data_IF_993405347837
#
_entry.id   IF_993405347837
#
_cell.length_a   1.000
_cell.length_b   1.000
_cell.length_c   1.000
_cell.angle_alpha   90.00
_cell.angle_beta   90.00
_cell.angle_gamma   90.00
#
_symmetry.space_group_name_H-M   'P 1'
#
loop_
_entity.id
_entity.type
_entity.pdbx_description
1 polymer ?
#
# COMPACT_ATOMS: atom_id res chain seq x y z
N UNK A 1 7.60 -23.42 -1.92
CA UNK A 1 6.73 -21.64 -1.92
C UNK A 1 7.39 -20.88 -3.18
N UNK A 2 8.55 -20.01 -2.76
CA UNK A 2 9.16 -19.26 -3.56
C UNK A 2 9.06 -19.33 -4.84
N UNK A 3 9.79 -20.14 -5.24
CA UNK A 3 9.88 -20.53 -7.38
C UNK A 3 8.54 -20.96 -7.64
N UNK A 4 7.40 -21.03 -6.90
CA UNK A 4 5.80 -21.42 -7.89
C UNK A 4 5.32 -20.11 -7.76
N UNK A 5 5.70 -19.06 -6.62
CA UNK A 5 5.05 -18.18 -6.64
C UNK A 5 5.48 -17.24 -7.81
N UNK A 6 6.43 -17.35 -8.03
CA UNK A 6 7.86 -16.28 -8.73
C UNK A 6 7.22 -16.33 -10.32
N UNK A 7 6.79 -18.09 -10.48
CA UNK A 7 6.79 -18.23 -11.60
C UNK A 7 5.45 -18.18 -11.94
N UNK A 8 4.44 -18.31 -11.28
CA UNK A 8 3.36 -17.72 -11.54
C UNK A 8 3.03 -16.23 -11.65
N UNK A 9 3.81 -15.33 -10.87
CA UNK A 9 3.96 -13.99 -11.04
C UNK A 9 4.20 -13.55 -12.55
N UNK A 10 5.24 -14.28 -12.91
CA UNK A 10 5.87 -13.75 -14.52
C UNK A 10 5.04 -14.36 -15.56
N UNK A 11 4.13 -15.61 -15.29
CA UNK A 11 2.84 -15.82 -16.14
C UNK A 11 1.43 -15.29 -16.02
N UNK A 12 1.52 -14.24 -14.81
CA UNK A 12 -0.17 -13.96 -14.46
C UNK A 12 -0.24 -12.48 -13.85
N UNK A 13 1.05 -11.88 -13.91
CA UNK A 13 1.03 -10.67 -13.57
C UNK A 13 -0.16 -9.64 -14.09
N UNK A 14 -0.24 -8.67 -13.61
CA UNK A 14 -1.87 -8.05 -14.19
C UNK A 14 -1.15 -6.62 -14.90
N UNK A 15 -1.13 -6.38 -15.25
CA UNK A 15 -0.95 -5.26 -16.10
C UNK A 15 -1.69 -4.03 -15.52
N UNK A 16 -0.60 -3.29 -15.18
CA UNK A 16 -0.80 -1.84 -14.59
C UNK A 16 0.17 -0.74 -15.05
N UNK A 17 -0.02 0.34 -15.37
CA UNK A 17 0.53 1.42 -15.63
C UNK A 17 1.53 1.79 -15.02
N UNK A 18 1.81 1.43 -13.67
CA UNK A 18 2.92 1.39 -12.88
C UNK A 18 4.15 0.50 -12.82
N UNK A 19 3.52 -0.52 -13.32
CA UNK A 19 4.24 -2.13 -13.66
C UNK A 19 5.65 -1.89 -14.84
N UNK A 20 5.25 -0.41 -15.79
CA UNK A 20 5.72 -0.77 -17.19
C UNK A 20 7.66 -0.32 -16.61
N UNK A 21 7.75 0.21 -15.87
CA UNK A 21 8.99 0.53 -15.91
C UNK A 21 9.43 0.46 -14.08
N UNK A 22 10.61 0.32 -13.46
CA UNK A 22 11.16 0.37 -12.15
C UNK A 22 11.68 1.26 -11.61
N UNK A 23 10.77 2.86 -11.90
CA UNK A 23 11.05 4.22 -11.53
C UNK A 23 10.63 4.53 -9.95
N UNK A 24 11.24 4.69 -9.52
CA UNK A 24 11.05 4.97 -7.41
C UNK A 24 10.32 5.87 -7.60
N UNK A 25 9.61 7.08 -8.55
CA UNK A 25 8.70 8.12 -8.19
C UNK A 25 7.15 7.34 -8.43
N UNK A 26 7.46 6.35 -9.96
CA UNK A 26 6.10 6.11 -10.20
C UNK A 26 6.00 5.10 -9.61
N UNK A 27 6.37 4.00 -8.96
CA UNK A 27 6.16 3.19 -7.76
C UNK A 27 5.38 3.82 -6.82
N UNK A 28 6.15 4.76 -6.32
CA UNK A 28 6.01 5.56 -4.66
C UNK A 28 4.68 6.50 -5.03
N UNK A 29 4.41 7.10 -6.40
CA UNK A 29 3.02 7.51 -6.23
C UNK A 29 1.79 6.03 -6.54
N UNK A 30 2.23 5.61 -7.02
CA UNK A 30 1.07 4.19 -7.35
C UNK A 30 0.57 3.58 -6.05
N UNK A 31 1.96 3.54 -4.70
CA UNK A 31 1.69 2.93 -3.60
C UNK A 31 0.89 3.59 -2.80
N UNK A 32 1.43 4.95 -2.49
CA UNK A 32 0.68 6.12 -2.12
C UNK A 32 -0.97 6.14 -2.26
N UNK A 33 -1.29 6.16 -3.67
CA UNK A 33 -2.64 6.13 -4.28
C UNK A 33 -3.72 4.84 -4.00
N UNK A 34 -2.50 3.81 -4.13
CA UNK A 34 -3.87 2.68 -3.46
C UNK A 34 -3.62 2.67 -1.97
N UNK A 35 -3.43 2.73 -1.23
CA UNK A 35 -3.32 2.92 0.02
C UNK A 35 -5.29 3.50 0.14
N UNK A 36 -6.06 2.36 0.55
CA UNK A 36 -6.91 2.34 1.07
C UNK A 36 -8.07 2.64 -0.41
N UNK A 37 -7.35 2.47 -1.45
CA UNK A 37 -8.48 2.69 -2.51
C UNK A 37 -7.96 1.62 -3.57
N UNK A 38 -8.96 1.55 -4.48
CA UNK A 38 -9.00 0.11 -5.34
C UNK A 38 -8.15 0.26 -6.99
N UNK A 39 -7.56 -0.34 -7.41
CA UNK A 39 -6.79 -0.37 -8.17
C UNK A 39 -7.26 0.10 -9.26
N UNK A 40 -8.36 -0.38 -9.79
CA UNK A 40 -9.00 0.29 -10.78
C UNK A 40 -9.71 1.74 -11.03
N UNK A 41 -9.91 2.62 -9.75
CA UNK A 41 -10.10 3.56 -9.46
C UNK A 41 -8.99 4.83 -9.36
N UNK A 42 -7.45 3.78 -9.01
CA UNK A 42 -6.51 4.62 -8.96
C UNK A 42 -5.68 4.72 -10.47
N UNK A 43 -6.05 3.71 -11.48
CA UNK A 43 -5.56 3.95 -12.90
C UNK A 43 -5.66 5.45 -13.61
N UNK A 44 -7.14 5.72 -13.84
CA UNK A 44 -7.28 7.25 -14.35
C UNK A 44 -6.57 8.00 -13.40
N UNK A 45 -6.16 8.50 -11.97
CA UNK A 45 -5.58 9.15 -11.57
C UNK A 45 -4.10 9.24 -11.47
N UNK A 46 -3.41 7.86 -11.33
CA UNK A 46 -2.02 7.81 -11.64
C UNK A 46 -2.02 8.54 -13.23
N UNK A 47 -2.23 8.14 -14.07
CA UNK A 47 -1.81 8.46 -15.70
C UNK A 47 -2.45 10.22 -15.76
N UNK A 48 -3.61 10.65 -14.60
CA UNK A 48 -3.54 11.86 -15.01
C UNK A 48 -2.26 12.85 -13.92
N UNK A 49 -1.98 12.52 -12.85
CA UNK A 49 -1.07 12.90 -11.82
C UNK A 49 0.17 13.07 -12.51
N UNK A 50 0.75 11.79 -13.30
CA UNK A 50 1.91 11.94 -13.99
C UNK A 50 2.17 12.93 -15.60
N UNK A 51 1.04 12.79 -16.21
CA UNK A 51 1.24 13.96 -17.01
C UNK A 51 1.25 15.29 -16.26
N UNK A 52 0.79 15.79 -15.25
CA UNK A 52 0.97 16.87 -14.64
C UNK A 52 2.39 17.01 -13.82
N UNK A 53 2.40 16.31 -13.21
CA UNK A 53 3.92 16.01 -12.48
C UNK A 53 4.35 14.98 -12.86
N UNK A 54 5.47 14.95 -13.91
CA UNK A 54 6.13 14.04 -14.32
C UNK A 54 7.37 13.60 -13.94
N UNK A 55 7.70 14.64 -13.28
CA UNK A 55 8.87 14.66 -11.66
C UNK A 55 8.86 14.88 -10.85
N UNK A 56 9.70 14.49 -9.68
CA UNK A 56 9.72 14.81 -8.45
C UNK A 56 10.10 16.50 -8.29
N UNK A 57 10.73 16.76 -9.22
CA UNK A 57 11.37 18.49 -9.48
C UNK A 57 9.62 19.16 -9.34
N UNK A 58 8.74 18.65 -10.49
CA UNK A 58 7.43 19.28 -10.70
C UNK A 58 6.83 19.12 -9.82
N UNK A 59 6.52 17.52 -8.97
CA UNK A 59 5.41 17.74 -7.73
C UNK A 59 6.03 18.56 -6.42
N UNK A 60 7.41 18.72 -6.71
CA UNK A 60 7.87 19.44 -5.32
C UNK A 60 7.81 21.61 -5.33
N UNK A 61 8.26 21.33 -6.69
CA UNK A 61 7.78 22.65 -7.11
C UNK A 61 6.15 23.23 -7.13
N UNK A 62 5.24 22.49 -7.61
CA UNK A 62 4.01 23.11 -7.37
C UNK A 62 3.46 23.26 -6.13
N UNK A 63 2.22 23.92 -6.35
CA UNK A 63 1.69 24.22 -5.05
C UNK A 63 0.65 23.61 -4.54
N UNK A 64 0.42 23.19 -3.37
CA UNK A 64 -0.36 22.12 -2.38
C UNK A 64 -1.88 22.09 -3.52
N UNK A 65 -2.25 23.40 -3.79
CA UNK A 65 -3.72 23.62 -3.84
C UNK A 65 -4.07 22.53 -5.89
N UNK A 66 -2.60 22.96 -6.44
CA UNK A 66 -2.36 22.41 -7.58
C UNK A 66 -2.29 20.64 -7.20
N UNK A 67 -1.85 20.08 -6.44
CA UNK A 67 -1.43 18.43 -6.16
C UNK A 67 -3.05 18.31 -5.72
N UNK A 68 -3.78 18.66 -4.81
CA UNK A 68 -5.04 18.69 -4.58
C UNK A 68 -6.19 18.51 -5.57
N UNK A 69 -6.30 19.31 -6.57
CA UNK A 69 -6.59 19.19 -7.64
C UNK A 69 -6.31 18.31 -8.40
N UNK A 70 -5.39 17.68 -8.67
CA UNK A 70 -4.97 16.32 -8.73
C UNK A 70 -5.20 15.27 -8.60
N UNK A 71 -5.93 15.34 -7.14
CA UNK A 71 -5.71 14.36 -6.04
C UNK A 71 -8.16 14.59 -5.83
N UNK A 72 -8.30 15.26 -6.31
CA UNK A 72 -9.75 15.45 -6.09
C UNK A 72 -10.91 13.83 -6.75
N UNK A 73 -11.48 14.08 -5.61
CA UNK A 73 -12.54 12.93 -6.03
C UNK A 73 -11.72 11.38 -5.75
N UNK A 74 -10.42 11.19 -5.15
CA UNK A 74 -9.45 10.02 -4.66
C UNK A 74 -9.48 9.43 -3.27
N UNK A 75 -10.50 11.08 -2.83
CA UNK A 75 -10.61 10.71 -1.02
C UNK A 75 -8.57 10.54 0.06
N UNK A 76 -8.61 10.73 1.25
CA UNK A 76 -7.75 10.87 2.24
C UNK A 76 -6.73 11.72 1.70
N UNK A 77 -7.32 12.72 1.36
CA UNK A 77 -6.32 14.17 1.37
C UNK A 77 -5.01 13.81 1.73
N UNK A 78 -4.98 14.19 3.32
CA UNK A 78 -3.45 13.94 3.79
C UNK A 78 -2.58 12.51 3.05
N UNK A 79 -2.78 12.32 2.32
CA UNK A 79 -2.04 11.45 1.40
C UNK A 79 -1.00 12.20 0.49
N UNK A 80 -2.23 13.19 -0.21
CA UNK A 80 -1.94 13.98 -1.38
C UNK A 80 -0.46 14.88 -0.48
N UNK A 81 -1.11 15.66 0.66
CA UNK A 81 -0.19 16.29 1.36
C UNK A 81 1.30 16.27 1.47
N UNK A 82 1.06 14.93 2.21
CA UNK A 82 2.21 13.66 2.83
C UNK A 82 3.26 13.71 1.32
N UNK A 83 2.47 13.31 0.22
CA UNK A 83 3.08 13.34 -1.17
C UNK A 83 4.10 14.40 -1.23
N UNK A 84 3.06 15.61 -1.47
CA UNK A 84 3.92 16.61 -1.79
C UNK A 84 5.43 17.50 -0.61
N UNK A 85 4.73 17.33 0.03
CA UNK A 85 5.85 17.30 1.44
C UNK A 85 6.87 16.69 1.43
N UNK A 86 6.71 15.26 0.80
CA UNK A 86 8.04 14.52 0.86
C UNK A 86 8.80 14.42 -0.37
N UNK A 87 8.01 15.06 -1.49
CA UNK A 87 8.43 15.66 -2.84
C UNK A 87 9.62 16.62 -2.27
N UNK A 88 9.14 17.72 -1.91
CA UNK A 88 9.83 18.70 -1.39
C UNK A 88 11.59 18.29 -1.02
N UNK A 89 11.11 17.67 0.27
CA UNK A 89 12.23 16.64 1.52
C UNK A 89 13.20 16.13 0.29
N UNK A 90 12.69 15.08 -0.69
CA UNK A 90 13.64 14.67 -1.50
C UNK A 90 14.31 15.36 -2.76
N UNK A 91 13.84 17.01 -3.14
CA UNK A 91 14.76 18.03 -3.74
C UNK A 91 15.56 18.54 -2.85
N UNK A 92 15.50 19.16 -1.81
CA UNK A 92 15.77 19.56 -0.88
C UNK A 92 17.55 18.88 -0.42
N UNK A 93 17.68 17.12 0.24
CA UNK A 93 17.86 16.76 0.96
C UNK A 93 18.76 15.87 -0.57
N UNK A 94 17.78 15.45 -0.97
CA UNK A 94 18.27 14.30 -1.90
C UNK A 94 19.07 14.61 -3.52
N UNK A 95 18.86 15.69 -3.82
CA UNK A 95 18.66 16.52 -5.03
C UNK A 95 17.79 16.47 -6.01
N UNK A 96 17.13 15.73 -5.88
CA UNK A 96 15.64 15.78 -6.44
C UNK A 96 16.17 13.78 -7.11
N UNK A 97 17.16 13.34 -5.91
CA UNK A 97 16.93 11.61 -6.74
C UNK A 97 16.42 11.11 -5.75
N UNK A 98 15.09 10.26 -5.95
CA UNK A 98 14.49 9.08 -4.88
C UNK A 98 15.61 8.38 -3.90
N UNK A 99 15.53 8.80 -2.58
CA UNK A 99 16.23 8.17 -1.91
C UNK A 99 16.69 6.05 -1.98
N UNK A 100 17.28 5.87 -2.18
CA UNK A 100 18.25 4.25 -2.36
C UNK A 100 17.82 3.63 -1.23
N UNK A 101 18.04 4.10 0.12
CA UNK A 101 18.35 3.23 1.53
C UNK A 101 16.93 3.13 2.05
N UNK A 102 16.60 2.09 2.57
CA UNK A 102 15.54 1.83 2.72
C UNK A 102 14.95 2.67 4.10
N UNK A 103 15.90 2.90 5.00
CA UNK A 103 15.61 3.82 5.96
C UNK A 103 15.60 5.22 5.62
N UNK A 104 16.11 5.70 4.70
CA UNK A 104 15.86 7.29 4.24
C UNK A 104 14.54 7.25 3.14
N UNK A 105 13.91 6.30 2.68
CA UNK A 105 12.57 5.72 2.37
C UNK A 105 11.45 6.18 3.04
N UNK A 106 11.78 5.42 4.10
CA UNK A 106 11.26 5.21 5.51
C UNK A 106 11.01 6.43 6.49
N UNK A 107 11.80 7.63 6.08
CA UNK A 107 11.71 9.01 6.84
C UNK A 107 10.73 9.56 6.06
N UNK A 108 10.62 9.38 4.75
CA UNK A 108 9.58 10.40 3.98
C UNK A 108 8.29 10.20 4.86
N UNK A 109 7.16 11.43 5.09
CA UNK A 109 6.06 11.50 5.24
C UNK A 109 4.84 10.81 4.52
N UNK A 110 4.13 9.71 5.15
CA UNK A 110 3.22 9.10 4.49
C UNK A 110 3.93 7.95 4.14
N UNK A 111 5.33 7.45 4.42
CA UNK A 111 5.62 6.13 3.75
C UNK A 111 5.71 5.05 5.10
N UNK A 112 5.07 4.31 5.23
CA UNK A 112 5.21 3.05 6.53
C UNK A 112 6.23 2.05 5.70
N UNK A 113 6.60 0.68 6.68
CA UNK A 113 7.35 -0.34 6.46
C UNK A 113 6.84 -0.92 5.01
N UNK A 114 5.70 -1.06 4.96
CA UNK A 114 4.81 -1.85 3.58
C UNK A 114 5.76 -0.63 2.57
N UNK A 115 5.18 0.04 2.40
CA UNK A 115 5.49 1.50 1.29
C UNK A 115 6.90 1.41 1.63
N UNK A 116 7.74 1.44 2.02
CA UNK A 116 9.54 1.59 1.88
C UNK A 116 9.73 0.13 1.73
N UNK A 117 9.19 -1.12 2.16
CA UNK A 117 9.64 -2.14 1.33
C UNK A 117 9.01 -2.25 -0.08
N UNK A 118 7.61 -1.95 -0.43
CA UNK A 118 7.72 -2.24 -1.76
C UNK A 118 8.25 -1.71 -2.48
N UNK A 119 8.58 0.05 -2.57
CA UNK A 119 9.66 0.49 -3.52
C UNK A 119 11.03 0.20 -3.45
N UNK A 120 11.63 -0.09 -2.18
CA UNK A 120 12.76 -0.91 -1.75
C UNK A 120 13.11 -2.24 -3.02
N UNK A 121 12.07 -3.20 -2.89
CA UNK A 121 12.30 -4.46 -3.22
C UNK A 121 11.76 -3.96 -4.94
N UNK A 122 10.64 -3.62 -5.38
CA UNK A 122 10.43 -3.34 -6.72
C UNK A 122 10.85 -2.19 -7.73
N UNK A 123 11.40 -1.62 -7.07
CA UNK A 123 12.69 -0.03 -7.79
C UNK A 123 13.87 -0.62 -7.44
N UNK A 124 14.48 -1.39 -6.59
CA UNK A 124 15.93 -0.94 -6.11
C UNK A 124 16.28 -3.29 -6.08
N UNK A 125 15.16 -3.61 -6.25
CA UNK A 125 15.52 -5.07 -5.97
C UNK A 125 16.02 -5.62 -4.53
N UNK A 126 16.18 -4.44 -3.62
CA UNK A 126 16.69 -4.85 -2.24
C UNK A 126 15.54 -6.13 -1.60
N UNK A 127 15.91 -6.71 -0.70
CA UNK A 127 15.83 -7.91 -0.33
C UNK A 127 14.74 -7.55 0.90
N UNK A 128 13.47 -6.88 0.86
CA UNK A 128 12.94 -6.23 1.81
C UNK A 128 11.41 -6.85 1.74
N UNK A 129 10.51 -7.55 2.71
CA UNK A 129 9.47 -7.75 2.23
C UNK A 129 8.75 -5.98 2.16
N UNK A 130 7.14 -6.65 1.81
CA UNK A 130 6.61 -5.46 1.78
C UNK A 130 5.33 -6.23 2.27
N UNK A 131 5.04 -6.07 3.67
CA UNK A 131 3.52 -6.56 4.24
C UNK A 131 2.49 -6.00 4.12
N UNK A 132 1.81 -6.58 3.50
CA UNK A 132 -0.32 -5.72 3.61
C UNK A 132 -1.02 -6.92 4.16
N UNK A 133 -2.25 -6.55 4.22
CA UNK A 133 -3.29 -7.44 4.91
C UNK A 133 -3.40 -8.85 3.82
N UNK A 134 -2.98 -8.62 2.41
CA UNK A 134 -2.82 -10.10 1.69
C UNK A 134 -1.81 -10.74 2.28
N UNK A 135 -0.45 -9.70 2.38
CA UNK A 135 0.57 -10.78 2.69
C UNK A 135 0.35 -11.54 4.39
N UNK A 136 -0.20 -11.01 5.00
CA UNK A 136 -0.69 -11.57 6.82
C UNK A 136 -1.56 -12.54 6.16
N UNK A 137 -2.48 -12.60 5.53
CA UNK A 137 -4.05 -13.60 4.69
C UNK A 137 -2.97 -14.47 4.52
N UNK A 138 -2.46 -14.45 3.13
CA UNK A 138 -1.45 -15.56 2.51
C UNK A 138 -0.69 -16.12 3.46
N UNK A 139 0.32 -15.89 4.13
CA UNK A 139 1.42 -16.51 5.05
C UNK A 139 0.36 -17.22 6.74
N UNK A 140 -0.45 -16.64 7.19
CA UNK A 140 -1.36 -16.94 8.03
C UNK A 140 -1.92 -18.67 7.58
N UNK A 141 -2.36 -18.82 6.29
CA UNK A 141 -3.12 -19.96 5.88
C UNK A 141 -1.98 -20.78 5.41
N UNK A 142 -0.97 -20.28 5.05
CA UNK A 142 0.50 -21.20 4.35
C UNK A 142 0.65 -21.71 5.33
N UNK A 143 1.06 -21.31 6.84
CA UNK A 143 1.69 -21.98 7.75
C UNK A 143 0.81 -22.42 9.43
N UNK A 144 -0.58 -22.43 8.75
CA UNK A 144 -1.98 -22.55 9.64
C UNK A 144 -1.46 -22.03 11.03
N UNK A 145 -1.10 -20.35 10.58
CA UNK A 145 -1.03 -19.15 12.25
C UNK A 145 -2.61 -19.65 12.82
N UNK A 146 -2.86 -19.74 13.90
CA UNK A 146 -3.85 -19.66 14.35
C UNK A 146 -3.86 -18.48 15.02
N UNK A 147 -2.77 -17.10 15.51
CA UNK A 147 -2.94 -16.37 16.53
C UNK A 147 -3.61 -15.09 15.52
N UNK A 148 -4.04 -14.49 16.47
CA UNK A 148 -4.52 -13.14 15.71
C UNK A 148 -4.02 -11.52 15.29
N UNK A 149 -3.53 -11.80 13.80
CA UNK A 149 -3.20 -11.07 12.85
C UNK A 149 -3.35 -9.56 13.38
N UNK A 150 -4.33 -9.18 14.02
CA UNK A 150 -4.35 -7.60 14.59
C UNK A 150 -3.02 -7.21 15.54
N UNK A 151 -2.42 -8.70 15.85
CA UNK A 151 -1.70 -8.37 17.60
C UNK A 151 -0.55 -7.75 16.51
N UNK A 152 0.32 -6.87 17.17
CA UNK A 152 1.76 -6.05 16.44
C UNK A 152 2.77 -7.22 16.63
N UNK A 153 2.50 -7.96 17.48
CA UNK A 153 3.50 -9.41 17.50
C UNK A 153 3.24 -10.14 16.76
N UNK A 154 2.33 -10.70 16.29
CA UNK A 154 1.99 -12.01 15.50
C UNK A 154 1.90 -11.34 13.89
N UNK A 155 2.11 -9.98 13.36
CA UNK A 155 2.47 -9.21 12.23
C UNK A 155 4.12 -9.16 12.32
N UNK A 156 4.96 -9.15 13.58
CA UNK A 156 6.25 -8.89 13.65
C UNK A 156 6.82 -10.66 13.09
N UNK A 157 6.41 -11.44 13.62
CA UNK A 157 6.54 -13.02 13.27
C UNK A 157 6.58 -13.16 12.01
N UNK A 158 5.25 -12.28 11.11
CA UNK A 158 5.06 -12.57 10.04
C UNK A 158 5.96 -12.07 9.29
N UNK A 159 6.57 -10.63 9.44
CA UNK A 159 6.93 -10.00 8.96
C UNK A 159 9.07 -10.84 8.64
N UNK A 160 9.29 -11.47 9.72
CA UNK A 160 10.03 -12.23 10.13
C UNK A 160 10.22 -13.59 8.96
N UNK A 161 9.16 -14.25 9.05
CA UNK A 161 8.56 -15.33 7.74
C UNK A 161 8.95 -14.87 6.91
N UNK A 162 8.80 -13.75 5.95
CA UNK A 162 8.34 -12.98 4.65
C UNK A 162 10.16 -12.49 4.36
N UNK A 163 10.53 -12.40 5.49
CA UNK A 163 12.19 -12.12 5.28
C UNK A 163 13.75 -12.93 5.38
N UNK A 164 13.15 -14.42 5.83
CA UNK A 164 13.61 -15.37 5.03
C UNK A 164 13.46 -15.86 3.73
N UNK A 165 12.18 -15.77 3.68
CA UNK A 165 11.40 -16.44 2.17
C UNK A 165 12.15 -15.71 1.03
N UNK A 166 12.10 -14.30 1.35
CA UNK A 166 12.58 -12.93 0.43
C UNK A 166 14.31 -13.58 -0.18
N UNK A 167 15.15 -14.03 0.75
CA UNK A 167 16.25 -13.96 0.79
C UNK A 167 17.16 -15.12 -0.27
N UNK A 168 17.77 -14.34 -1.32
CA UNK A 168 18.57 -14.76 -2.21
C UNK A 168 16.72 -15.08 -3.45
N UNK A 169 15.89 -14.36 -3.47
CA UNK A 169 15.22 -14.33 -4.87
C UNK A 169 15.19 -13.47 -5.34
N UNK A 170 14.09 -13.23 -6.04
CA UNK A 170 13.98 -11.50 -6.96
C UNK A 170 12.76 -10.93 -6.19
N UNK A 171 13.12 -10.04 -5.41
CA UNK A 171 12.49 -9.02 -4.39
C UNK A 171 11.09 -8.76 -4.99
N UNK A 172 11.44 -8.23 -6.29
CA UNK A 172 10.42 -7.53 -6.89
C UNK A 172 9.38 -8.57 -7.30
N UNK A 173 9.88 -9.65 -8.28
CA UNK A 173 8.87 -10.84 -8.02
C UNK A 173 7.87 -11.09 -7.30
N UNK A 174 8.69 -11.18 -5.57
CA UNK A 174 8.32 -12.11 -4.94
C UNK A 174 7.11 -11.09 -4.20
N UNK A 175 7.90 -10.12 -3.87
CA UNK A 175 6.54 -9.30 -3.03
C UNK A 175 5.08 -8.88 -4.09
N UNK A 176 5.48 -8.39 -5.38
CA UNK A 176 4.41 -7.93 -6.29
C UNK A 176 3.44 -9.89 -6.34
N UNK A 177 4.42 -10.84 -6.60
CA UNK A 177 3.54 -11.98 -6.42
C UNK A 177 2.77 -12.44 -5.61
N UNK A 178 3.20 -11.64 -4.35
CA UNK A 178 2.48 -11.99 -2.96
C UNK A 178 1.26 -11.07 -3.01
N UNK A 179 1.13 -10.11 -3.20
CA UNK A 179 -0.02 -8.75 -3.52
C UNK A 179 -0.93 -9.36 -4.87
N UNK A 180 -0.47 -10.07 -5.92
CA UNK A 180 -1.41 -10.32 -6.63
C UNK A 180 -2.29 -11.87 -6.22
N UNK A 181 -1.34 -12.79 -5.99
CA UNK A 181 -2.33 -13.93 -5.50
C UNK A 181 -3.03 -13.89 -3.97
N UNK A 182 -2.66 -12.35 -3.44
CA UNK A 182 -3.85 -11.86 -2.18
C UNK A 182 -4.97 -11.49 -2.81
N UNK A 183 -4.58 -10.64 -4.16
CA UNK A 183 -5.94 -9.91 -4.50
C UNK A 183 -6.80 -11.00 -5.49
N UNK A 184 -6.21 -11.64 -6.38
CA UNK A 184 -7.39 -12.58 -7.57
C UNK A 184 -7.02 -14.36 -6.86
N UNK A 185 -6.58 -15.00 -5.95
CA UNK A 185 -6.54 -16.39 -6.12
C UNK A 185 -6.91 -16.30 -4.35
N UNK A 186 -5.58 -16.07 -3.34
CA UNK A 186 -6.21 -16.29 -2.02
C UNK A 186 -6.89 -15.23 -1.24
N UNK A 187 -8.30 -14.79 -2.09
CA UNK A 187 -8.99 -13.79 -1.22
C UNK A 187 -9.69 -14.28 -0.05
N UNK A 188 -9.87 -13.29 0.91
CA UNK A 188 -10.61 -12.95 1.67
C UNK A 188 -11.77 -14.22 2.25
N UNK A 189 -12.45 -13.91 1.41
CA UNK A 189 -13.79 -14.67 1.21
C UNK A 189 -13.97 -15.81 0.10
N UNK A 190 -14.33 -16.86 0.27
CA UNK A 190 -13.97 -18.06 -0.94
C UNK A 190 -12.88 -17.99 -1.95
N UNK A 191 -11.68 -18.26 -1.21
CA UNK A 191 -10.45 -18.27 -2.05
C UNK A 191 -10.37 -19.64 -3.15
N UNK A 192 -9.25 -19.41 -4.34
CA UNK A 192 -9.82 -20.24 -5.05
C UNK A 192 -8.42 -20.97 -5.16
N UNK A 193 -8.53 -21.63 -4.14
CA UNK A 193 -7.45 -23.11 -3.78
C UNK A 193 -6.98 -23.50 -4.97
N UNK A 194 -7.89 -24.24 -5.74
CA UNK A 194 -7.56 -24.94 -6.83
C UNK A 194 -6.93 -24.23 -8.11
N UNK A 195 -6.36 -23.26 -7.84
CA UNK A 195 -5.64 -22.30 -8.86
C UNK A 195 -4.56 -21.95 -7.87
N UNK A 196 -4.62 -22.05 -6.94
CA UNK A 196 -3.58 -21.35 -6.39
C UNK A 196 -2.11 -22.47 -6.48
N UNK A 197 -1.27 -21.36 -6.65
CA UNK A 197 0.55 -22.22 -7.21
C UNK A 197 1.09 -22.75 -6.11
N UNK A 198 0.93 -22.18 -4.87
CA UNK A 198 1.52 -22.82 -3.78
C UNK A 198 0.82 -23.69 -2.51
N UNK A 199 -0.83 -24.44 -3.16
CA UNK A 199 -1.98 -25.03 -3.03
C UNK A 199 -0.85 -26.36 -2.35
N UNK A 200 -0.44 -27.15 -2.79
CA UNK A 200 0.61 -28.49 -2.10
C UNK A 200 0.82 -28.23 -0.97
N UNK A 201 1.64 -27.41 -0.67
CA UNK A 201 2.56 -26.87 0.78
C UNK A 201 1.62 -26.18 1.72
N UNK A 202 0.11 -25.44 0.97
CA UNK A 202 -0.29 -24.74 2.19
C UNK A 202 -1.36 -25.66 3.16
N UNK A 203 -0.96 -25.23 4.61
CA UNK A 203 -1.25 -26.01 5.60
C UNK A 203 -2.94 -26.26 6.00
N UNK A 204 -3.22 -24.44 6.16
CA UNK A 204 -4.54 -24.04 5.94
C UNK A 204 -5.30 -25.27 4.41
N UNK A 205 -4.85 -25.18 3.94
CA UNK A 205 -6.21 -25.91 2.69
C UNK A 205 -5.85 -27.43 3.17
N UNK A 206 -4.91 -28.04 3.39
CA UNK A 206 -4.60 -29.03 3.90
C UNK A 206 -5.71 -29.54 4.92
N UNK A 207 -5.58 -28.83 5.92
CA UNK A 207 -6.39 -28.57 7.70
C UNK A 207 -7.90 -28.72 7.17
N UNK A 208 -8.40 -27.90 5.77
CA UNK A 208 -9.84 -27.74 5.69
C UNK A 208 -10.04 -26.12 6.70
N UNK A 209 -9.26 -24.74 6.94
CA UNK A 209 -8.83 -24.14 7.68
C UNK A 209 -9.32 -22.77 6.75
N UNK A 210 -8.84 -22.82 5.57
CA UNK A 210 -9.03 -21.48 4.64
C UNK A 210 -9.70 -20.52 5.04
N UNK A 211 -11.10 -20.95 5.16
CA UNK A 211 -12.56 -19.91 5.57
C UNK A 211 -12.35 -19.19 6.81
N UNK A 212 -11.92 -19.77 7.90
CA UNK A 212 -11.49 -19.38 9.30
C UNK A 212 -10.05 -18.81 9.23
N UNK A 213 -9.45 -18.94 8.45
CA UNK A 213 -7.57 -18.25 8.80
C UNK A 213 -7.44 -17.01 7.69
N UNK A 214 -7.11 -15.75 7.96
CA UNK A 214 -6.38 -15.39 9.03
C UNK A 214 -7.80 -15.21 10.51
N UNK A 215 -7.07 -15.03 11.76
CA UNK A 215 -7.84 -14.87 12.66
C UNK A 215 -7.45 -13.46 12.68
N UNK A 216 -8.70 -12.01 12.60
CA UNK A 216 -7.89 -11.12 12.33
C UNK A 216 -9.95 -10.30 13.69
N UNK A 217 -9.22 -10.00 14.52
CA UNK A 217 -10.03 -9.74 15.71
C UNK A 217 -9.56 -8.63 16.33
N UNK A 218 -10.16 -7.16 15.66
CA UNK A 218 -9.83 -5.75 16.12
C UNK A 218 -10.48 -5.57 17.17
N UNK A 219 -9.63 -4.61 18.27
CA UNK A 219 -10.03 -3.97 19.51
C UNK A 219 -10.60 -2.70 19.10
N UNK A 220 -11.63 -2.72 18.61
CA UNK A 220 -12.78 -1.17 18.64
C UNK A 220 -12.89 -0.76 19.74
N UNK A 221 -12.32 0.63 20.25
CA UNK A 221 -12.60 1.29 21.27
C UNK A 221 -13.60 2.20 20.10
N UNK A 222 -15.31 2.02 20.78
CA UNK A 222 -16.20 2.68 20.29
C UNK A 222 -16.01 4.27 21.09
N UNK A 223 -15.66 5.23 21.04
CA UNK A 223 -15.80 7.04 21.16
C UNK A 223 -16.91 7.52 21.27
N UNK A 224 -18.00 7.84 21.67
CA UNK A 224 -18.94 8.07 21.59
C UNK A 224 -18.93 10.07 21.08
N UNK A 225 -19.10 10.75 19.87
CA UNK A 225 -18.45 11.77 19.85
C UNK A 225 -19.75 12.59 19.91
N UNK A 226 -20.66 13.42 20.69
CA UNK A 226 -21.77 14.42 20.32
C UNK A 226 -21.26 15.59 19.20
N UNK A 227 -21.91 15.79 18.28
CA UNK A 227 -21.85 17.10 17.56
C UNK A 227 -22.96 17.99 17.83
N UNK A 228 -22.41 19.42 17.92
CA UNK A 228 -23.74 20.31 17.78
C UNK A 228 -23.38 21.11 16.41
N UNK A 229 -23.64 21.09 15.37
CA UNK A 229 -23.93 22.34 14.21
C UNK A 229 -24.60 23.02 14.15
N UNK A 230 -24.06 24.29 13.81
CA UNK A 230 -25.08 25.45 13.80
C UNK A 230 -24.77 26.39 12.46
N UNK A 231 -25.72 26.30 11.46
CA UNK A 231 -26.04 26.75 10.46
C UNK A 231 -26.29 28.32 11.02
N UNK A 232 -25.42 29.28 10.59
CA UNK A 232 -25.71 30.92 10.65
C UNK A 232 -26.34 31.40 9.18
N UNK A 233 -27.30 31.93 9.29
CA UNK A 233 -27.46 32.56 7.99
C UNK A 233 -27.95 33.75 8.32
N UNK A 234 -27.81 34.63 7.16
CA UNK A 234 -28.53 36.17 7.34
C UNK A 234 -28.44 36.70 5.86
N UNK A 235 -29.53 37.23 5.75
CA UNK A 235 -29.82 37.93 4.39
C UNK A 235 -30.04 36.87 3.10
N UNK A 236 -30.37 35.80 3.34
CA UNK A 236 -30.05 34.29 2.49
C UNK A 236 -28.56 33.73 1.88
N UNK A 237 -27.94 34.56 2.99
CA UNK A 237 -26.37 34.45 3.21
C UNK A 237 -25.88 33.53 3.79
N UNK A 238 -24.56 32.11 3.65
CA UNK A 238 -24.47 30.92 4.89
C UNK A 238 -23.30 31.60 5.14
N UNK A 239 -22.99 31.78 6.72
CA UNK A 239 -21.34 32.24 6.91
C UNK A 239 -20.48 30.63 6.52
N UNK A 240 -19.38 30.51 5.89
CA UNK A 240 -18.45 29.71 5.96
C UNK A 240 -17.45 30.04 6.52
N UNK A 241 -16.59 29.51 7.21
CA UNK A 241 -15.41 29.27 7.99
C UNK A 241 -14.66 28.31 7.54
N UNK A 242 -13.59 28.64 7.16
CA UNK A 242 -12.31 27.46 6.84
C UNK A 242 -11.54 27.08 8.01
N UNK A 243 -12.07 25.41 7.86
CA UNK A 243 -11.40 24.76 9.00
C UNK A 243 -9.72 25.43 8.83
N UNK A 244 -8.89 25.28 10.52
CA UNK A 244 -7.50 25.42 10.62
C UNK A 244 -6.92 24.41 10.61
N UNK A 245 -5.81 24.57 9.91
CA UNK A 245 -5.28 23.66 9.40
C UNK A 245 -4.82 22.33 10.63
N UNK A 246 -5.34 21.61 10.09
CA UNK A 246 -4.82 20.22 10.80
C UNK A 246 -6.72 19.73 11.78
N UNK A 247 -7.41 20.54 11.36
CA UNK A 247 -8.91 20.47 12.04
C UNK A 247 -9.41 19.16 11.11
N UNK A 248 -9.97 17.96 11.82
CA UNK A 248 -10.64 16.87 11.31
C UNK A 248 -10.14 16.12 10.52
#
# INVERSE_FOLDING_TARGET
MQKQLIQWYQQNKRDFPWRKDQDPYHIWISEIMLQQTTTETVIPYYERFLENFSTIEALASASLEEVYKMWEGLGYYRRAKHLHESAQIIVEKYQGKFPYEYNDILSLKGIGEYTAGAISSIAYGKQVPAVDGNVLRIISRYYLLKENIAETKVQKKIYQIVQELILNQDASAFNQGMMDLGATICKPVHPLCSRCPIQKECLAFKNKQTDVLPINIKKIKKQEISYITGIITYQDKYLLIQNPPGGL
#
